data_IF_474753309615
#
_entry.id   IF_474753309615
#
_cell.length_a   1.000
_cell.length_b   1.000
_cell.length_c   1.000
_cell.angle_alpha   90.00
_cell.angle_beta   90.00
_cell.angle_gamma   90.00
#
_symmetry.space_group_name_H-M   'P 1'
#
loop_
_entity.id
_entity.type
_entity.pdbx_description
1 polymer ?
#
# COMPACT_ATOMS: atom_id res chain seq x y z
N UNK A 1 17.41 -7.54 7.52
CA UNK A 1 15.77 -7.41 7.03
C UNK A 1 15.19 -6.81 8.33
N UNK A 2 14.57 -6.21 8.62
CA UNK A 2 13.52 -5.66 9.62
C UNK A 2 12.01 -6.31 9.17
N UNK A 3 11.98 -7.15 9.80
CA UNK A 3 10.48 -7.63 9.83
C UNK A 3 9.42 -6.89 10.55
N UNK A 4 8.23 -6.23 9.53
CA UNK A 4 7.49 -5.42 10.90
C UNK A 4 6.87 -6.31 11.39
N UNK A 5 6.74 -6.01 12.80
CA UNK A 5 5.88 -7.10 13.87
C UNK A 5 4.45 -6.70 13.64
N UNK A 6 3.90 -7.95 14.02
CA UNK A 6 1.70 -7.70 14.07
C UNK A 6 1.85 -6.08 14.93
N UNK A 7 2.50 -6.13 16.15
CA UNK A 7 2.05 -4.88 16.92
C UNK A 7 2.32 -3.43 16.06
N UNK A 8 3.89 -3.94 15.62
CA UNK A 8 4.32 -2.58 14.58
C UNK A 8 3.40 -1.96 13.87
N UNK A 9 2.73 -3.39 13.21
CA UNK A 9 2.32 -2.79 11.63
C UNK A 9 0.72 -2.21 12.58
N UNK A 10 0.25 -3.08 13.36
CA UNK A 10 -1.10 -2.29 14.07
C UNK A 10 -1.13 -0.95 14.52
N UNK A 11 -0.07 -0.66 14.59
CA UNK A 11 -0.07 0.97 15.52
C UNK A 11 -0.07 1.80 14.10
N UNK A 12 1.09 1.55 13.30
CA UNK A 12 1.34 2.08 11.91
C UNK A 12 -0.18 2.34 11.04
N UNK A 13 -0.71 0.75 11.50
CA UNK A 13 -2.27 1.40 10.67
C UNK A 13 -2.98 1.98 11.26
N UNK A 14 -2.56 2.61 13.30
CA UNK A 14 -3.89 3.09 13.70
C UNK A 14 -3.64 4.39 13.60
N UNK A 15 -2.08 5.43 13.24
CA UNK A 15 -1.97 6.38 13.25
C UNK A 15 -1.11 6.78 11.54
N UNK A 16 -0.93 6.26 10.33
CA UNK A 16 -0.54 6.15 9.43
C UNK A 16 -2.56 6.18 8.61
N UNK A 17 -2.64 7.43 7.47
CA UNK A 17 -3.22 7.33 6.68
C UNK A 17 -4.63 7.46 7.08
N UNK A 18 -4.90 7.91 8.67
CA UNK A 18 -6.06 8.06 9.01
C UNK A 18 -7.44 8.47 8.40
N UNK A 19 -7.24 9.64 7.35
CA UNK A 19 -7.91 10.39 6.90
C UNK A 19 -8.75 9.04 5.70
N UNK A 20 -8.12 7.61 5.74
CA UNK A 20 -8.31 7.04 4.38
C UNK A 20 -9.13 6.05 4.73
N UNK A 21 -10.10 5.40 4.40
CA UNK A 21 -11.18 4.14 4.59
C UNK A 21 -9.77 2.84 4.91
N UNK A 22 -10.08 2.15 5.14
CA UNK A 22 -10.02 0.31 4.95
C UNK A 22 -9.71 0.27 3.85
N UNK A 23 -10.96 0.53 2.96
CA UNK A 23 -10.52 -0.14 1.53
C UNK A 23 -10.70 0.99 0.76
N UNK A 24 -8.98 1.30 -0.12
CA UNK A 24 -9.07 2.05 -0.97
C UNK A 24 -8.84 1.65 -2.33
N UNK A 25 -8.99 3.22 -3.19
CA UNK A 25 -9.07 2.63 -4.68
C UNK A 25 -8.04 3.56 -5.39
N UNK A 26 -7.86 3.35 -6.56
CA UNK A 26 -6.44 3.90 -7.07
C UNK A 26 -6.04 5.27 -6.90
N UNK A 27 -6.89 5.62 -7.15
CA UNK A 27 -6.53 7.27 -6.49
C UNK A 27 -6.04 7.55 -5.42
N UNK A 28 -6.51 6.92 -4.74
CA UNK A 28 -6.29 7.20 -2.92
C UNK A 28 -5.02 6.62 -3.20
N UNK A 29 -4.69 5.67 -3.75
CA UNK A 29 -3.67 4.86 -3.40
C UNK A 29 -1.86 5.87 -3.16
N UNK A 30 -2.71 6.67 -4.83
CA UNK A 30 -1.50 7.17 -5.52
C UNK A 30 -1.29 8.67 -4.30
N UNK A 31 -2.16 8.94 -3.96
CA UNK A 31 -1.97 10.78 -3.10
C UNK A 31 -1.34 10.00 -1.69
N UNK A 32 -1.91 8.20 -0.91
CA UNK A 32 -0.81 7.89 -0.07
C UNK A 32 0.41 7.48 -0.09
N UNK A 33 0.83 7.02 -1.57
CA UNK A 33 2.31 7.03 -1.74
C UNK A 33 2.86 8.15 -2.39
N UNK A 34 1.98 9.29 -3.09
CA UNK A 34 2.95 10.12 -3.66
C UNK A 34 3.49 9.44 -5.11
N UNK A 35 3.06 8.81 -5.46
CA UNK A 35 3.32 8.40 -7.21
C UNK A 35 2.22 8.93 -8.28
N UNK A 36 2.37 8.24 -9.64
CA UNK A 36 1.81 8.81 -10.61
C UNK A 36 0.88 7.59 -10.64
N UNK A 37 -0.44 7.94 -11.65
CA UNK A 37 -1.48 6.67 -11.55
C UNK A 37 -1.58 5.49 -12.53
N UNK A 38 -0.22 5.87 -13.56
CA UNK A 38 0.95 4.89 -14.38
C UNK A 38 1.62 3.95 -12.76
N UNK A 39 1.84 4.14 -12.47
CA UNK A 39 2.71 3.35 -11.43
C UNK A 39 1.89 2.99 -9.96
N UNK A 40 1.07 3.12 -9.90
CA UNK A 40 -0.02 2.89 -8.86
C UNK A 40 -0.97 1.59 -9.59
N UNK A 41 -1.09 1.86 -10.99
CA UNK A 41 -1.85 1.11 -11.56
C UNK A 41 -0.70 -0.74 -11.75
N UNK A 42 0.31 -0.33 -11.91
CA UNK A 42 1.33 -0.76 -12.16
C UNK A 42 1.74 -2.00 -11.00
N UNK A 43 1.22 -1.12 -9.49
CA UNK A 43 1.84 -1.62 -8.43
C UNK A 43 0.78 -2.91 -8.08
N UNK A 44 -0.40 -2.32 -8.07
CA UNK A 44 -2.03 -3.25 -8.03
C UNK A 44 -1.94 -4.07 -8.84
N UNK A 45 -1.41 -4.25 -10.34
CA UNK A 45 -1.87 -4.89 -10.90
C UNK A 45 -0.60 -6.59 -11.06
N UNK A 46 0.32 -5.98 -11.06
CA UNK A 46 1.42 -6.87 -10.89
C UNK A 46 1.64 -7.31 -9.85
N UNK A 47 0.53 -6.93 -8.11
CA UNK A 47 0.86 -7.59 -6.94
C UNK A 47 1.63 -7.15 -5.95
N UNK A 48 2.74 -5.92 -6.56
CA UNK A 48 3.32 -5.29 -5.34
C UNK A 48 2.42 -4.78 -3.94
N UNK A 49 1.27 -4.22 -4.51
CA UNK A 49 0.26 -4.43 -3.94
C UNK A 49 -1.02 -4.73 -3.88
N UNK A 50 -0.99 -5.69 -3.29
CA UNK A 50 -1.97 -6.71 -3.34
C UNK A 50 -3.57 -6.48 -2.68
N UNK A 51 -4.21 -6.57 -4.35
CA UNK A 51 -5.67 -5.60 -4.09
C UNK A 51 -6.03 -6.64 -4.78
N UNK A 52 -7.84 -6.24 -5.47
CA UNK A 52 -9.08 -6.47 -5.91
C UNK A 52 -9.46 -6.22 -7.07
N UNK A 53 -9.48 -6.34 -8.20
CA UNK A 53 -10.50 -6.16 -9.36
C UNK A 53 -11.69 -6.27 -8.62
N UNK A 54 -12.71 -5.30 -9.13
CA UNK A 54 -14.09 -5.63 -9.01
C UNK A 54 -14.83 -4.80 -9.74
N UNK A 55 -15.71 -5.22 -11.12
CA UNK A 55 -15.68 -4.71 -12.50
C UNK A 55 -14.27 -3.84 -12.59
N UNK A 56 -14.70 -2.67 -12.71
CA UNK A 56 -13.64 -2.44 -13.68
C UNK A 56 -12.80 -1.06 -12.47
N UNK A 57 -13.01 -1.70 -11.23
CA UNK A 57 -12.00 -0.62 -10.37
C UNK A 57 -11.25 -1.34 -9.24
N UNK A 58 -9.77 -0.98 -9.06
CA UNK A 58 -9.33 -1.86 -8.09
C UNK A 58 -9.46 -1.49 -6.64
N UNK A 59 -9.78 -2.33 -6.19
CA UNK A 59 -10.20 -1.95 -4.29
C UNK A 59 -9.04 -2.71 -3.57
N UNK A 60 -8.33 -1.75 -2.72
CA UNK A 60 -7.27 -2.14 -2.32
C UNK A 60 -7.02 -1.97 -0.66
N UNK A 61 -7.13 -3.15 0.32
CA UNK A 61 -6.86 -3.27 1.53
C UNK A 61 -5.74 -1.87 1.95
N UNK A 62 -6.29 -0.75 2.46
CA UNK A 62 -5.09 -0.02 2.95
C UNK A 62 -3.79 -0.84 3.68
N UNK A 63 -4.29 -1.60 4.89
CA UNK A 63 -3.19 -2.30 5.37
C UNK A 63 -1.99 -2.92 4.16
N UNK A 64 -2.46 -3.24 3.26
CA UNK A 64 -1.80 -3.53 2.12
C UNK A 64 -0.61 -2.39 1.61
N UNK A 65 -1.36 -1.19 1.55
CA UNK A 65 -0.63 0.15 0.73
C UNK A 65 0.72 0.31 1.94
N UNK A 66 0.26 0.56 3.19
CA UNK A 66 0.97 0.98 4.36
C UNK A 66 1.94 -0.23 4.69
N UNK A 67 2.09 -1.34 4.41
CA UNK A 67 3.59 -2.72 4.51
C UNK A 67 3.93 -2.42 3.16
N UNK A 68 3.58 -1.76 2.21
CA UNK A 68 4.54 -1.57 0.72
C UNK A 68 5.07 -0.77 1.32
N UNK A 69 4.27 0.50 1.11
CA UNK A 69 5.11 1.78 2.42
C UNK A 69 6.22 1.24 2.76
N UNK A 70 6.05 0.90 4.06
CA UNK A 70 7.25 0.30 5.12
C UNK A 70 8.40 -0.64 4.60
N UNK A 71 7.88 -1.47 3.18
CA UNK A 71 8.71 -1.98 2.92
C UNK A 71 9.76 -1.12 1.86
N UNK A 72 8.91 -0.53 1.34
CA UNK A 72 9.70 0.23 0.23
C UNK A 72 10.77 1.38 0.56
N UNK A 73 10.54 1.66 1.92
CA UNK A 73 11.08 3.03 2.85
C UNK A 73 12.43 1.95 3.09
N UNK A 74 12.60 0.91 3.23
CA UNK A 74 14.04 0.07 3.82
C UNK A 74 14.86 0.02 2.36
N UNK A 75 15.97 0.39 2.09
CA UNK A 75 17.03 0.00 1.88
C UNK A 75 16.86 -1.39 1.20
N UNK A 76 16.63 -1.43 0.20
CA UNK A 76 16.61 -3.06 -0.04
C UNK A 76 17.88 -3.89 -0.69
N UNK A 77 18.21 -4.58 -0.42
CA UNK A 77 19.74 -5.16 -0.63
C UNK A 77 19.15 -5.24 -2.37
N UNK A 78 20.36 -4.83 -3.09
CA UNK A 78 20.06 -5.00 -4.37
C UNK A 78 19.84 -6.84 -4.93
N UNK A 79 18.93 -7.16 -5.11
CA UNK A 79 18.71 -8.22 -5.34
C UNK A 79 19.69 -8.94 -6.54
#
# INVERSE_FOLDING_TARGET
MVSVTKTELQTMYEVMFTDYPDIVNVAQVQAMLGISRHLAYALIGDGDIPGMKIGNAYRVPKINVIRYALSAGNPQPAA
#
